data_IF_148165377288
#
_entry.id   IF_148165377288
#
_cell.length_a   1.000
_cell.length_b   1.000
_cell.length_c   1.000
_cell.angle_alpha   90.00
_cell.angle_beta   90.00
_cell.angle_gamma   90.00
#
_symmetry.space_group_name_H-M   'P 1'
#
loop_
_entity.id
_entity.type
_entity.pdbx_description
1 polymer ?
#
# COMPACT_ATOMS: atom_id res chain seq x y z
N UNK A 1 -1.93 -25.72 -13.58
CA UNK A 1 -1.91 -24.52 -14.91
C UNK A 1 -1.40 -23.30 -13.66
N UNK A 2 0.16 -22.82 -13.97
CA UNK A 2 0.36 -21.78 -13.53
C UNK A 2 0.04 -20.44 -14.70
N UNK A 3 -1.45 -20.17 -14.09
CA UNK A 3 -1.82 -18.83 -15.09
C UNK A 3 -0.47 -17.94 -14.79
N UNK A 4 0.23 -17.37 -15.95
CA UNK A 4 1.33 -16.25 -15.75
C UNK A 4 0.05 -14.83 -15.22
N UNK A 5 0.94 -14.62 -14.29
CA UNK A 5 0.43 -13.20 -13.51
C UNK A 5 0.81 -12.05 -14.25
N UNK A 6 -0.19 -11.14 -14.75
CA UNK A 6 -0.05 -10.28 -15.60
C UNK A 6 0.48 -8.94 -14.50
N UNK A 7 2.10 -8.59 -14.65
CA UNK A 7 3.34 -7.60 -13.88
C UNK A 7 2.15 -6.31 -14.49
N UNK A 8 2.02 -5.34 -13.16
CA UNK A 8 1.48 -4.01 -14.06
C UNK A 8 2.61 -3.05 -13.02
N UNK A 9 3.58 -2.40 -13.49
CA UNK A 9 4.30 -1.42 -12.66
C UNK A 9 3.87 -0.03 -12.99
N UNK A 10 3.37 1.23 -11.71
CA UNK A 10 3.38 1.85 -11.69
C UNK A 10 4.73 2.75 -11.11
N UNK A 11 4.63 4.21 -11.86
CA UNK A 11 5.87 5.05 -11.61
C UNK A 11 5.34 6.28 -12.04
N UNK A 12 6.04 7.53 -12.02
CA UNK A 12 5.54 8.93 -12.10
C UNK A 12 6.63 8.97 -13.30
N UNK A 13 6.08 10.06 -14.48
CA UNK A 13 6.72 10.86 -15.19
C UNK A 13 8.66 11.05 -15.38
N UNK A 14 9.00 10.64 -13.68
CA UNK A 14 10.47 10.86 -14.00
C UNK A 14 11.11 9.48 -14.25
N UNK A 15 10.91 8.59 -14.44
CA UNK A 15 11.29 7.22 -14.71
C UNK A 15 12.55 7.10 -15.77
N UNK A 16 13.78 6.04 -15.39
CA UNK A 16 14.06 5.16 -16.38
C UNK A 16 13.74 5.17 -17.66
N UNK A 17 13.89 5.58 -18.74
CA UNK A 17 12.88 5.13 -20.53
C UNK A 17 13.83 4.09 -20.49
N UNK A 18 15.34 4.19 -20.57
CA UNK A 18 15.97 2.73 -21.22
C UNK A 18 15.62 1.57 -19.76
N UNK A 19 15.10 1.61 -18.45
CA UNK A 19 14.43 0.88 -18.00
C UNK A 19 13.04 0.71 -18.50
N UNK A 20 12.91 1.21 -18.07
CA UNK A 20 10.91 0.90 -18.63
C UNK A 20 10.95 0.08 -19.79
N UNK A 21 11.25 0.79 -20.88
CA UNK A 21 11.35 -0.41 -21.70
C UNK A 21 12.09 -1.89 -22.06
N UNK A 22 13.23 -1.91 -21.43
CA UNK A 22 13.93 -3.30 -21.09
C UNK A 22 12.45 -4.37 -19.95
N UNK A 23 11.89 -3.92 -18.92
CA UNK A 23 10.99 -4.32 -18.46
C UNK A 23 9.44 -4.19 -18.98
N UNK A 24 9.33 -3.73 -20.01
CA UNK A 24 8.68 -3.64 -20.94
C UNK A 24 8.68 -4.90 -22.16
N UNK A 25 9.84 -4.94 -22.75
CA UNK A 25 10.12 -6.12 -23.32
C UNK A 25 9.90 -7.40 -22.48
N UNK A 26 9.90 -7.35 -21.48
CA UNK A 26 10.20 -8.65 -20.74
C UNK A 26 8.59 -9.15 -20.19
N UNK A 27 7.40 -8.52 -20.48
CA UNK A 27 5.59 -8.61 -20.93
C UNK A 27 5.27 -7.17 -19.85
N UNK A 28 6.10 -6.96 -19.02
CA UNK A 28 5.11 -6.08 -17.95
C UNK A 28 4.46 -4.62 -18.40
N UNK A 29 3.46 -4.37 -17.76
CA UNK A 29 2.45 -2.85 -18.01
C UNK A 29 3.21 -2.65 -17.31
N UNK A 30 3.53 -1.14 -18.20
CA UNK A 30 4.01 0.39 -17.25
C UNK A 30 2.77 1.27 -17.34
N UNK A 31 2.41 1.69 -16.12
CA UNK A 31 1.80 2.81 -16.22
C UNK A 31 2.18 3.73 -15.31
N UNK A 32 2.23 5.43 -15.90
CA UNK A 32 2.66 6.57 -15.52
C UNK A 32 1.78 7.25 -15.03
N UNK A 33 1.27 7.07 -13.89
CA UNK A 33 0.45 7.91 -12.63
C UNK A 33 0.77 9.08 -12.37
N UNK A 34 0.70 10.65 -12.97
CA UNK A 34 1.22 11.55 -12.58
C UNK A 34 0.60 12.31 -11.67
N UNK A 35 1.17 13.21 -10.71
CA UNK A 35 0.99 13.85 -9.34
C UNK A 35 -0.64 14.26 -9.50
N UNK A 36 -0.95 14.93 -8.17
CA UNK A 36 -1.96 15.71 -7.95
C UNK A 36 -1.52 17.46 -8.40
N UNK A 37 -2.40 17.72 -9.46
CA UNK A 37 -2.62 19.27 -9.21
C UNK A 37 -1.85 19.98 -8.22
N UNK A 38 -2.41 19.62 -6.79
CA UNK A 38 -1.73 20.38 -5.44
C UNK A 38 -0.68 20.58 -4.96
N UNK A 39 -0.66 21.53 -4.52
CA UNK A 39 1.05 22.29 -4.28
C UNK A 39 1.95 21.33 -3.30
N UNK A 40 1.14 19.96 -2.64
CA UNK A 40 1.76 19.28 -1.45
C UNK A 40 3.62 18.85 -2.00
N UNK A 41 4.41 19.24 -1.67
CA UNK A 41 6.17 19.40 -1.86
C UNK A 41 6.48 18.04 -1.68
N UNK A 42 5.72 17.24 -0.90
CA UNK A 42 6.36 16.08 -0.33
C UNK A 42 5.69 14.83 -1.05
N UNK A 43 4.91 15.22 -1.76
CA UNK A 43 4.27 14.26 -3.01
C UNK A 43 4.26 14.38 -3.94
N UNK A 44 5.37 15.45 -4.65
CA UNK A 44 5.58 16.10 -6.41
C UNK A 44 6.08 14.94 -6.77
N UNK A 45 7.16 14.02 -6.16
CA UNK A 45 7.32 12.45 -6.73
C UNK A 45 7.46 11.42 -6.65
N UNK A 46 6.24 11.60 -5.57
CA UNK A 46 5.42 10.26 -5.97
C UNK A 46 4.35 9.44 -6.28
N UNK A 47 4.24 8.48 -6.93
CA UNK A 47 2.75 7.36 -7.36
C UNK A 47 1.60 8.65 -6.53
N UNK A 48 0.56 9.28 -7.25
CA UNK A 48 -0.64 9.60 -6.89
C UNK A 48 -1.73 8.25 -6.88
N UNK A 49 -1.61 7.79 -5.53
CA UNK A 49 -2.49 6.26 -4.83
C UNK A 49 -4.13 6.20 -5.50
N UNK A 50 -4.60 7.84 -4.90
CA UNK A 50 -6.09 7.80 -5.95
C UNK A 50 -6.12 7.43 -7.53
N UNK A 51 -5.46 8.15 -7.86
CA UNK A 51 -5.18 7.67 -9.56
C UNK A 51 -5.24 6.33 -10.26
N UNK A 52 -3.60 6.03 -9.44
CA UNK A 52 -3.51 4.50 -9.26
C UNK A 52 -4.82 3.56 -9.69
N UNK A 53 -5.40 3.61 -8.23
CA UNK A 53 -6.50 2.88 -8.46
C UNK A 53 -7.84 3.44 -9.08
N UNK A 54 -7.96 4.51 -9.44
CA UNK A 54 -8.98 4.50 -10.49
C UNK A 54 -8.58 4.02 -11.76
N UNK A 55 -7.27 4.36 -12.47
CA UNK A 55 -7.11 3.68 -13.51
C UNK A 55 -6.93 1.74 -13.38
N UNK A 56 -6.80 1.36 -11.93
CA UNK A 56 -7.08 -0.18 -11.69
C UNK A 56 -8.64 -0.30 -11.72
N UNK A 57 -9.26 0.40 -11.36
CA UNK A 57 -10.80 -0.04 -11.47
C UNK A 57 -11.40 0.03 -12.84
N UNK A 58 -10.70 0.70 -13.70
CA UNK A 58 -10.77 1.23 -15.23
C UNK A 58 -10.41 -0.16 -16.32
N UNK A 59 -9.56 -1.13 -15.93
CA UNK A 59 -9.12 -2.70 -15.57
C UNK A 59 -10.07 -3.71 -15.05
N UNK A 60 -10.76 -3.38 -14.48
CA UNK A 60 -11.80 -4.20 -13.84
C UNK A 60 -11.31 -4.98 -12.58
N UNK A 61 -9.77 -4.26 -12.11
CA UNK A 61 -9.52 -4.64 -10.77
C UNK A 61 -9.79 -4.07 -9.71
N UNK A 62 -10.57 -4.68 -8.93
CA UNK A 62 -11.80 -4.08 -8.11
C UNK A 62 -10.98 -4.14 -6.52
N UNK A 63 -10.10 -5.17 -6.18
CA UNK A 63 -9.94 -5.64 -5.31
C UNK A 63 -8.04 -5.47 -5.41
N UNK A 64 -7.31 -4.74 -4.33
CA UNK A 64 -6.04 -5.18 -4.36
C UNK A 64 -5.69 -5.18 -2.67
N UNK A 65 -4.74 -6.63 -2.56
CA UNK A 65 -3.65 -6.81 -1.87
C UNK A 65 -2.60 -6.30 -1.13
N UNK A 66 -2.16 -4.88 -0.39
CA UNK A 66 -1.44 -4.55 0.27
C UNK A 66 -0.63 -4.96 1.41
N UNK A 67 0.93 -5.65 0.88
CA UNK A 67 1.53 -6.66 1.41
C UNK A 67 2.81 -5.40 1.76
N UNK A 68 3.00 -4.82 1.28
CA UNK A 68 4.33 -3.64 1.05
C UNK A 68 4.38 -3.31 2.68
N UNK A 69 5.96 -2.79 2.59
CA UNK A 69 6.71 -2.07 3.88
C UNK A 69 5.58 -1.12 4.31
N UNK A 70 6.30 -0.88 5.47
CA UNK A 70 5.73 0.83 6.26
C UNK A 70 5.54 2.07 5.31
N UNK A 71 6.40 2.40 4.46
CA UNK A 71 6.09 3.61 3.43
C UNK A 71 5.01 3.80 2.36
N UNK A 72 4.33 2.77 1.82
CA UNK A 72 3.26 2.51 1.15
C UNK A 72 2.54 2.18 2.19
N UNK A 73 2.34 1.18 2.50
CA UNK A 73 1.16 0.81 3.69
C UNK A 73 0.57 2.08 4.59
N UNK A 74 1.60 3.19 4.87
CA UNK A 74 1.63 4.74 5.44
C UNK A 74 1.22 5.17 4.78
N UNK A 75 1.49 5.43 3.34
CA UNK A 75 0.41 5.96 2.59
C UNK A 75 -0.95 5.92 2.06
N UNK A 76 -1.14 4.58 1.79
CA UNK A 76 -2.44 4.52 2.17
C UNK A 76 -3.20 4.94 2.76
N UNK A 77 -3.31 4.30 4.46
CA UNK A 77 -3.57 4.42 5.44
C UNK A 77 -4.03 6.32 5.65
N UNK A 78 -2.87 6.88 5.76
CA UNK A 78 -2.79 8.28 5.83
C UNK A 78 -3.79 9.12 4.50
N UNK A 79 -4.08 8.36 3.26
CA UNK A 79 -5.02 8.83 2.75
C UNK A 79 -6.40 8.01 2.71
N UNK A 80 -7.07 7.87 3.76
CA UNK A 80 -8.20 6.82 4.07
C UNK A 80 -8.12 6.41 2.73
N UNK A 81 -7.63 5.08 2.21
CA UNK A 81 -7.44 4.18 1.04
C UNK A 81 -7.78 2.69 1.16
N UNK A 82 -7.94 2.23 2.65
CA UNK A 82 -7.69 0.79 3.13
C UNK A 82 -9.23 0.77 3.75
N UNK A 83 -9.56 -0.29 3.09
CA UNK A 83 -11.11 -0.67 3.55
C UNK A 83 -11.17 -1.32 4.64
N UNK A 84 -10.08 -2.87 4.43
CA UNK A 84 -9.77 -3.83 5.22
C UNK A 84 -8.31 -4.48 5.67
N UNK A 85 -8.05 -4.51 6.93
CA UNK A 85 -6.68 -5.03 7.23
C UNK A 85 -6.59 -5.93 7.83
N UNK A 86 -5.83 -6.92 7.61
CA UNK A 86 -5.18 -8.02 8.37
C UNK A 86 -4.38 -7.57 8.58
N UNK A 87 -3.98 -8.01 10.12
CA UNK A 87 -3.04 -7.94 10.89
C UNK A 87 -2.60 -9.19 11.42
N UNK A 88 -0.80 -9.85 11.42
CA UNK A 88 -0.69 -10.78 12.08
C UNK A 88 -0.13 -10.30 13.19
N UNK A 89 0.19 -10.98 13.97
CA UNK A 89 0.80 -11.06 15.39
C UNK A 89 1.57 -12.25 15.81
N UNK A 90 2.87 -12.71 15.22
CA UNK A 90 3.71 -13.71 15.73
C UNK A 90 4.14 -13.73 17.02
N UNK A 91 4.15 -15.01 17.72
CA UNK A 91 4.96 -15.10 19.00
C UNK A 91 6.70 -14.97 19.20
N UNK A 92 6.71 -13.61 18.72
CA UNK A 92 8.22 -13.13 18.87
C UNK A 92 8.27 -11.87 19.23
N UNK A 93 9.15 -11.82 20.04
CA UNK A 93 9.85 -10.17 20.65
C UNK A 93 10.93 -10.17 19.91
N UNK A 94 11.15 -8.52 19.36
CA UNK A 94 12.13 -8.03 18.22
C UNK A 94 12.98 -6.92 19.67
N UNK A 95 12.14 -6.21 20.03
CA UNK A 95 12.46 -5.46 20.52
C UNK A 95 13.02 -4.02 19.36
N UNK A 96 13.83 -3.12 20.23
CA UNK A 96 14.20 -1.87 19.29
C UNK A 96 13.98 -0.23 18.93
N UNK A 97 14.70 0.68 19.18
CA UNK A 97 14.18 1.75 18.75
C UNK A 97 13.77 2.73 17.41
N UNK A 98 14.75 1.58 16.58
CA UNK A 98 15.10 1.62 15.40
C UNK A 98 14.50 0.62 14.36
N UNK A 99 13.67 -0.02 15.28
CA UNK A 99 13.32 -1.88 14.93
C UNK A 99 12.03 -1.65 13.28
N UNK A 100 12.08 -2.32 12.68
CA UNK A 100 11.35 -2.52 11.47
C UNK A 100 9.69 -2.11 11.69
N UNK A 101 9.65 -0.72 11.57
CA UNK A 101 7.93 -0.29 11.58
C UNK A 101 7.26 -1.46 10.31
N UNK A 102 5.85 -1.67 11.27
CA UNK A 102 4.84 -2.03 10.22
C UNK A 102 3.73 -0.97 9.28
N UNK A 103 3.58 0.35 10.43
CA UNK A 103 3.03 1.16 9.90
C UNK A 103 4.02 2.89 10.20
N UNK A 104 4.32 3.40 9.13
CA UNK A 104 5.48 4.85 9.26
C UNK A 104 4.55 6.07 10.53
N UNK A 105 4.93 7.26 9.92
CA UNK A 105 4.78 8.41 10.61
C UNK A 105 3.05 8.59 9.94
N UNK A 106 2.03 8.86 10.92
CA UNK A 106 0.75 9.05 10.27
C UNK A 106 0.70 10.57 10.23
N UNK A 107 1.26 11.14 11.32
CA UNK A 107 1.17 12.68 11.39
C UNK A 107 0.02 13.22 12.43
N UNK A 108 -0.44 12.51 13.60
CA UNK A 108 -1.32 12.20 14.12
C UNK A 108 -1.12 12.72 15.83
N UNK A 109 -1.40 13.93 16.00
CA UNK A 109 -1.02 14.59 17.24
C UNK A 109 -1.37 14.46 18.01
N UNK A 110 -2.99 13.98 17.97
CA UNK A 110 -4.00 13.93 19.16
C UNK A 110 -4.60 12.78 19.28
N UNK A 111 -4.98 12.46 20.27
CA UNK A 111 -5.72 10.64 20.42
C UNK A 111 -7.17 11.12 19.53
N UNK A 112 -7.11 11.76 19.42
CA UNK A 112 -9.20 12.42 19.00
C UNK A 112 -8.71 12.13 17.08
N UNK A 113 -7.25 12.53 16.88
CA UNK A 113 -7.85 12.55 15.53
C UNK A 113 -7.26 11.11 14.90
N UNK A 114 -7.08 9.79 15.67
CA UNK A 114 -6.48 8.27 15.68
C UNK A 114 -7.59 7.70 14.74
N UNK A 115 -7.13 6.67 13.47
CA UNK A 115 -7.56 6.03 12.62
C UNK A 115 -8.54 4.98 13.38
N UNK A 116 -9.40 4.95 13.92
CA UNK A 116 -10.16 4.01 14.74
C UNK A 116 -10.36 2.72 14.20
N UNK A 117 -10.41 1.27 14.33
CA UNK A 117 -10.61 -0.01 13.60
C UNK A 117 -11.69 -0.82 14.74
N UNK A 118 -12.47 -1.30 14.10
CA UNK A 118 -13.68 -2.10 14.30
C UNK A 118 -13.05 -3.55 14.24
N UNK A 119 -12.81 -4.45 15.04
CA UNK A 119 -12.36 -6.00 14.82
C UNK A 119 -13.59 -6.97 14.29
N UNK A 120 -13.41 -7.66 13.22
CA UNK A 120 -14.59 -8.53 12.77
C UNK A 120 -14.12 -9.64 13.32
N UNK A 121 -13.17 -10.16 13.26
CA UNK A 121 -12.61 -10.85 13.42
C UNK A 121 -11.55 -11.75 14.10
N UNK A 122 -10.94 -12.48 15.09
CA UNK A 122 -9.96 -12.76 15.49
C UNK A 122 -9.58 -14.02 16.14
N UNK A 123 -8.43 -14.78 15.23
CA UNK A 123 -8.50 -16.37 15.22
C UNK A 123 -6.96 -16.32 15.23
N UNK A 124 -6.20 -17.86 15.50
CA UNK A 124 -5.42 -18.39 15.85
C UNK A 124 -4.96 -18.93 14.20
N UNK A 125 -3.82 -18.56 13.13
CA UNK A 125 -2.93 -19.14 12.35
C UNK A 125 -1.86 -20.12 12.61
N UNK A 126 -2.00 -20.91 12.51
CA UNK A 126 -0.69 -21.90 13.45
C UNK A 126 -0.61 -21.47 14.72
N UNK A 127 0.55 -20.94 15.02
CA UNK A 127 1.54 -20.23 15.92
C UNK A 127 0.86 -18.78 16.20
N UNK A 128 0.28 -18.15 15.33
CA UNK A 128 -0.31 -16.53 14.73
C UNK A 128 -1.40 -16.21 14.84
N UNK A 129 -1.76 -14.68 15.54
CA UNK A 129 -2.90 -14.71 16.03
C UNK A 129 -3.22 -13.63 14.06
N UNK A 130 -3.88 -13.80 13.99
CA UNK A 130 -4.61 -12.86 12.38
C UNK A 130 -6.11 -12.33 13.05
N UNK A 131 -5.67 -10.92 13.44
CA UNK A 131 -7.35 -10.07 13.29
C UNK A 131 -7.65 -9.11 12.00
N UNK A 132 -8.96 -9.61 11.93
CA UNK A 132 -9.24 -9.15 10.74
C UNK A 132 -9.75 -7.36 11.36
N UNK A 133 -10.03 -6.22 10.77
CA UNK A 133 -10.16 -5.28 11.36
C UNK A 133 -10.71 -4.59 10.00
N UNK A 134 -11.89 -3.09 10.19
CA UNK A 134 -12.27 -2.46 9.25
C UNK A 134 -12.40 -0.81 9.97
N UNK A 135 -12.40 -0.08 9.22
CA UNK A 135 -12.18 1.56 9.40
C UNK A 135 -13.67 1.92 9.75
N UNK A 136 -13.76 2.36 11.18
CA UNK A 136 -14.89 2.81 11.75
C UNK A 136 -15.51 4.60 11.35
#
# INVERSE_FOLDING_TARGET
>A
TTNEAKLIIATTKHYDKKKAKEINELGAEILIVDKHENRNIELKNKVNLNRLLKILGEKEITSVLIEAGPTLSTSFIKQDLVDKFHIFIAPMIIGGYNAFQTIGDLEILRIVDTKKLNFSKVERIGDDVLIEAYPT
#
